data_IF_562046101159
#
_entry.id   IF_562046101159
#
_cell.length_a   1.000
_cell.length_b   1.000
_cell.length_c   1.000
_cell.angle_alpha   90.00
_cell.angle_beta   90.00
_cell.angle_gamma   90.00
#
_symmetry.space_group_name_H-M   'P 1'
#
loop_
_entity.id
_entity.type
_entity.pdbx_description
1 polymer ?
#
# COMPACT_ATOMS: atom_id res chain seq x y z
N UNK A 1 4.22 -18.02 8.45
CA UNK A 1 2.91 -18.32 7.61
C UNK A 1 2.08 -16.63 7.51
N UNK A 2 1.95 -16.16 6.30
CA UNK A 2 0.46 -15.34 6.91
C UNK A 2 -0.63 -15.67 6.51
N UNK A 3 -1.73 -15.94 7.23
CA UNK A 3 -3.57 -16.65 7.04
C UNK A 3 -4.17 -15.12 6.60
N UNK A 4 -4.26 -15.10 5.21
CA UNK A 4 -4.70 -14.25 4.59
C UNK A 4 -6.23 -13.74 5.04
N UNK A 5 -6.97 -14.87 5.19
CA UNK A 5 -8.80 -15.17 5.60
C UNK A 5 -8.99 -14.04 6.02
N UNK A 6 -8.51 -13.46 7.51
CA UNK A 6 -9.34 -12.47 7.89
C UNK A 6 -8.78 -10.86 7.13
N UNK A 7 -7.63 -11.17 6.14
CA UNK A 7 -7.83 -10.05 4.99
C UNK A 7 -8.38 -9.69 4.35
N UNK A 8 -8.88 -11.14 3.70
CA UNK A 8 -10.01 -11.17 2.77
C UNK A 8 -11.38 -10.97 3.06
N UNK A 9 -11.57 -11.00 4.90
CA UNK A 9 -12.99 -10.34 4.98
C UNK A 9 -12.91 -8.77 4.91
N UNK A 10 -11.46 -7.69 4.32
CA UNK A 10 -11.71 -6.60 4.38
C UNK A 10 -11.55 -6.13 2.80
N UNK A 11 -10.45 -7.13 2.34
CA UNK A 11 -10.62 -6.70 0.96
C UNK A 11 -11.38 -8.00 0.25
N UNK A 12 -12.69 -7.22 0.10
CA UNK A 12 -13.60 -7.97 -0.58
C UNK A 12 -14.30 -7.29 -1.86
N UNK A 13 -13.68 -6.08 -2.44
CA UNK A 13 -14.43 -5.21 -3.23
C UNK A 13 -15.18 -3.91 -2.65
N UNK A 14 -13.94 -2.76 -2.62
CA UNK A 14 -15.51 -2.37 -2.31
C UNK A 14 -15.40 -0.70 -3.30
N UNK A 15 -15.98 0.55 -2.91
CA UNK A 15 -15.64 1.65 -3.18
C UNK A 15 -15.46 2.73 -1.91
N UNK A 16 -14.57 3.45 -2.25
CA UNK A 16 -14.20 4.86 -1.79
C UNK A 16 -15.20 5.94 -2.66
N UNK A 17 -16.05 6.48 -1.86
CA UNK A 17 -17.10 7.31 -2.37
C UNK A 17 -17.23 8.81 -1.63
N UNK A 18 -15.95 8.80 -0.25
CA UNK A 18 -15.92 10.46 0.23
C UNK A 18 -14.14 10.52 -0.77
N UNK A 19 -14.05 12.36 -0.01
CA UNK A 19 -13.08 12.98 -0.35
C UNK A 19 -11.74 12.45 0.38
N UNK A 20 -11.30 11.48 0.49
CA UNK A 20 -10.26 10.81 1.70
C UNK A 20 -9.50 9.80 1.18
N UNK A 21 -8.09 9.96 1.78
CA UNK A 21 -7.02 9.06 1.23
C UNK A 21 -7.34 8.99 -0.34
N UNK A 22 -6.48 8.05 -0.70
CA UNK A 22 -6.90 7.95 -2.55
C UNK A 22 -7.62 8.57 -3.12
N UNK A 23 -8.89 9.16 -2.52
CA UNK A 23 -9.88 9.66 -3.51
C UNK A 23 -9.85 10.90 -3.16
N UNK A 24 -9.11 11.55 -2.30
CA UNK A 24 -9.16 12.87 -2.43
C UNK A 24 -8.64 13.87 -3.58
N UNK A 25 -7.42 13.13 -4.31
CA UNK A 25 -6.82 13.67 -5.65
C UNK A 25 -7.67 14.30 -6.02
N UNK A 26 -7.47 15.49 -6.60
CA UNK A 26 -8.62 16.54 -7.61
C UNK A 26 -10.27 16.67 -6.82
N UNK A 27 -10.40 15.84 -6.27
CA UNK A 27 -11.98 14.94 -5.72
C UNK A 27 -13.10 16.03 -6.49
N UNK A 28 -12.89 17.50 -5.87
CA UNK A 28 -13.62 18.64 -6.29
C UNK A 28 -13.92 18.79 -7.92
N UNK A 29 -12.77 19.04 -8.32
CA UNK A 29 -12.80 19.38 -9.69
C UNK A 29 -12.45 17.78 -10.95
N UNK A 30 -13.08 16.63 -10.41
CA UNK A 30 -13.29 15.57 -11.12
C UNK A 30 -14.91 15.46 -11.35
N UNK A 31 -15.33 15.04 -12.77
CA UNK A 31 -16.65 14.13 -12.51
C UNK A 31 -16.98 12.29 -11.85
N UNK A 32 -15.51 11.94 -11.82
CA UNK A 32 -15.68 10.46 -10.99
C UNK A 32 -15.39 11.02 -10.00
N UNK A 33 -16.27 10.83 -8.78
CA UNK A 33 -16.45 10.78 -7.20
C UNK A 33 -16.21 9.39 -6.47
N UNK A 34 -15.74 8.57 -7.46
CA UNK A 34 -15.21 7.20 -6.71
C UNK A 34 -14.29 6.21 -7.13
N UNK A 35 -13.47 5.62 -6.16
CA UNK A 35 -12.49 4.69 -6.93
C UNK A 35 -12.95 3.56 -6.09
N UNK A 36 -12.71 2.36 -6.63
CA UNK A 36 -12.72 1.05 -6.10
C UNK A 36 -11.29 0.53 -5.87
N UNK A 37 -11.14 -0.37 -4.85
CA UNK A 37 -10.56 -1.06 -3.78
C UNK A 37 -10.99 -2.45 -4.50
N UNK A 38 -9.98 -3.43 -4.80
CA UNK A 38 -10.47 -5.00 -5.18
C UNK A 38 -10.04 -5.66 -4.41
N UNK A 39 -11.16 -6.94 -4.56
CA UNK A 39 -10.62 -8.13 -3.83
C UNK A 39 -9.61 -8.75 -3.52
N UNK A 40 -9.20 -9.08 -2.41
CA UNK A 40 -7.64 -10.35 -2.25
C UNK A 40 -8.23 -11.43 -2.42
N UNK A 41 -7.39 -12.28 -3.23
CA UNK A 41 -7.45 -13.61 -3.71
C UNK A 41 -6.37 -13.99 -3.35
N UNK A 42 -6.36 -15.67 -3.18
CA UNK A 42 -4.35 -15.90 -3.09
C UNK A 42 -4.94 -16.63 -4.73
N UNK A 43 -3.77 -16.50 -5.54
CA UNK A 43 -3.42 -16.64 -6.69
C UNK A 43 -1.99 -16.36 -7.30
N UNK A 44 -2.02 -16.23 -8.26
CA UNK A 44 -0.33 -16.44 -9.27
C UNK A 44 -0.16 -14.98 -10.08
N UNK A 45 0.77 -14.70 -9.85
CA UNK A 45 0.88 -13.51 -10.88
C UNK A 45 0.73 -13.60 -12.22
N UNK A 46 0.48 -14.75 -12.97
CA UNK A 46 -0.08 -15.05 -13.93
C UNK A 46 -1.96 -14.30 -14.21
N UNK A 47 -2.05 -14.48 -13.06
CA UNK A 47 -3.55 -14.27 -13.29
C UNK A 47 -3.74 -13.04 -12.78
N UNK A 48 -2.99 -11.95 -12.92
CA UNK A 48 -3.05 -10.36 -12.93
C UNK A 48 -3.93 -10.20 -13.86
N UNK A 49 -4.98 -9.50 -13.74
CA UNK A 49 -5.89 -9.09 -15.22
C UNK A 49 -6.11 -7.31 -14.33
N UNK A 50 -6.82 -6.75 -15.61
CA UNK A 50 -6.79 -5.38 -15.56
C UNK A 50 -8.51 -4.88 -15.40
N UNK A 51 -9.24 -4.15 -14.74
CA UNK A 51 -10.52 -4.37 -14.27
C UNK A 51 -11.02 -3.24 -15.12
N UNK A 52 -12.09 -2.93 -14.86
CA UNK A 52 -12.98 -1.87 -15.76
C UNK A 52 -13.39 -0.72 -14.43
N UNK A 53 -12.67 -1.05 -13.43
CA UNK A 53 -13.02 -0.06 -12.01
C UNK A 53 -11.83 0.64 -12.19
N UNK A 54 -12.62 2.36 -12.11
CA UNK A 54 -11.33 2.77 -11.72
C UNK A 54 -10.57 2.95 -10.53
N UNK A 55 -9.28 2.29 -10.20
CA UNK A 55 -8.53 2.90 -8.75
C UNK A 55 -7.74 4.29 -8.58
N UNK A 56 -7.62 4.47 -9.42
CA UNK A 56 -7.19 6.23 -8.99
C UNK A 56 -7.45 7.27 -10.73
N UNK A 57 -7.93 7.74 -10.03
CA UNK A 57 -8.37 9.50 -10.54
C UNK A 57 -7.79 10.97 -9.72
N UNK A 58 -7.47 11.56 -11.04
CA UNK A 58 -7.22 12.60 -10.68
C UNK A 58 -7.20 13.64 -11.61
N UNK A 59 -7.37 15.01 -11.78
CA UNK A 59 -7.32 16.06 -12.55
C UNK A 59 -5.42 16.86 -12.65
N UNK A 60 -4.92 16.47 -13.97
CA UNK A 60 -3.64 16.66 -14.39
C UNK A 60 -3.54 17.76 -15.74
N UNK A 61 -3.47 18.96 -15.97
CA UNK A 61 -3.19 19.89 -16.52
C UNK A 61 -4.77 20.26 -16.60
N UNK A 62 -5.74 20.29 -16.46
CA UNK A 62 -7.20 20.97 -16.55
C UNK A 62 -7.84 19.25 -17.19
N UNK A 63 -7.17 18.32 -17.32
CA UNK A 63 -7.70 16.96 -17.77
C UNK A 63 -7.99 16.03 -16.81
N UNK A 64 -8.83 15.52 -16.93
CA UNK A 64 -9.21 14.34 -16.10
C UNK A 64 -8.91 12.70 -16.26
N UNK A 65 -7.65 12.43 -15.77
CA UNK A 65 -7.50 10.66 -15.69
C UNK A 65 -8.11 9.74 -14.45
N UNK A 66 -8.75 8.66 -15.66
CA UNK A 66 -9.04 7.78 -15.21
C UNK A 66 -8.36 6.73 -14.57
N UNK A 67 -7.74 6.04 -14.02
CA UNK A 67 -6.69 4.56 -14.23
C UNK A 67 -7.98 3.78 -14.05
N UNK A 68 -7.72 2.53 -14.69
CA UNK A 68 -8.28 1.25 -14.90
C UNK A 68 -7.37 0.88 -13.41
N UNK A 69 -7.80 -0.13 -12.25
CA UNK A 69 -7.04 -0.68 -11.21
C UNK A 69 -6.92 -2.33 -11.89
N UNK A 70 -6.84 -3.39 -10.92
CA UNK A 70 -6.46 -4.62 -10.95
C UNK A 70 -7.94 -5.17 -10.56
N UNK A 71 -8.28 -6.14 -11.16
CA UNK A 71 -9.55 -7.09 -11.22
C UNK A 71 -9.43 -7.47 -9.63
N UNK A 72 -8.59 -8.39 -8.71
CA UNK A 72 -7.65 -8.39 -7.62
C UNK A 72 -6.62 -8.00 -7.35
N UNK A 73 -5.96 -7.76 -5.96
CA UNK A 73 -5.22 -7.91 -5.22
C UNK A 73 -4.51 -9.37 -5.04
N UNK A 74 -3.27 -9.51 -5.21
CA UNK A 74 -2.69 -11.17 -5.56
C UNK A 74 -1.85 -11.09 -3.97
N UNK A 75 -2.38 -12.14 -3.63
CA UNK A 75 -0.95 -12.87 -2.73
C UNK A 75 -0.74 -14.16 -3.23
N UNK A 76 0.05 -14.38 -3.02
CA UNK A 76 0.87 -15.63 -3.34
C UNK A 76 2.24 -16.09 -2.14
N UNK A 77 2.94 -16.89 -2.27
CA UNK A 77 4.04 -17.99 -1.69
C UNK A 77 4.92 -18.04 -2.16
N UNK A 78 5.77 -18.05 -2.05
CA UNK A 78 7.15 -18.78 -2.83
C UNK A 78 7.97 -18.15 -1.77
N UNK A 79 9.28 -19.39 -1.81
CA UNK A 79 10.79 -19.72 -1.39
C UNK A 79 10.25 -18.94 0.44
N UNK A 80 9.66 -19.18 1.05
CA UNK A 80 9.38 -18.59 2.12
C UNK A 80 8.83 -17.24 2.26
N UNK A 81 8.54 -16.09 1.22
CA UNK A 81 8.26 -15.21 1.15
C UNK A 81 6.97 -15.13 0.97
N UNK A 82 6.21 -14.25 1.65
CA UNK A 82 4.72 -13.49 1.43
C UNK A 82 5.10 -12.46 0.59
N UNK A 83 4.05 -12.38 -0.42
CA UNK A 83 4.11 -11.45 -1.54
C UNK A 83 2.64 -11.04 -1.85
N UNK A 84 2.79 -9.76 -2.08
CA UNK A 84 1.64 -8.97 -2.49
C UNK A 84 1.63 -8.12 -3.57
N UNK A 85 0.39 -8.30 -4.49
CA UNK A 85 0.56 -7.48 -5.98
C UNK A 85 -0.90 -6.65 -5.67
N UNK A 86 -0.52 -5.62 -5.92
CA UNK A 86 -1.75 -4.72 -5.56
C UNK A 86 -1.48 -3.00 -6.41
N UNK A 87 -2.92 -2.18 -6.70
CA UNK A 87 -2.49 -1.51 -7.22
C UNK A 87 -2.39 -0.36 -6.62
N UNK A 88 -3.07 0.91 -5.90
CA UNK A 88 -2.53 1.75 -5.11
C UNK A 88 -1.01 1.08 -4.17
N UNK A 89 -0.12 2.44 -4.06
CA UNK A 89 0.94 1.86 -3.01
C UNK A 89 0.50 1.61 -1.41
N UNK A 90 -0.05 2.78 -1.33
CA UNK A 90 -0.91 2.94 -0.05
C UNK A 90 -1.27 1.80 0.70
N UNK A 91 -1.86 0.86 0.26
CA UNK A 91 -2.10 -0.30 0.73
C UNK A 91 -0.97 -1.11 1.06
N UNK A 92 0.06 -1.24 0.87
CA UNK A 92 1.61 -1.51 1.45
C UNK A 92 1.45 -1.57 3.15
N UNK A 93 0.94 -0.16 3.22
CA UNK A 93 0.66 -0.23 5.29
C UNK A 93 -0.08 -1.23 5.50
N UNK A 94 -1.39 -1.47 4.94
CA UNK A 94 -2.33 -2.50 5.35
C UNK A 94 -1.65 -4.13 5.90
N UNK A 95 -0.83 -4.24 4.82
CA UNK A 95 -0.38 -5.97 4.50
C UNK A 95 0.72 -5.51 5.36
N UNK A 96 1.79 -4.77 5.74
CA UNK A 96 2.45 -4.75 6.47
C UNK A 96 2.28 -4.56 8.52
N UNK A 97 1.18 -3.87 8.47
CA UNK A 97 0.61 -4.12 9.94
C UNK A 97 0.09 -5.44 10.44
N UNK A 98 -0.90 -6.17 9.20
CA UNK A 98 -1.68 -7.05 9.23
C UNK A 98 -0.30 -8.80 9.35
N UNK A 99 1.16 -8.13 9.11
CA UNK A 99 1.86 -9.26 9.04
C UNK A 99 2.36 -9.03 10.30
N UNK A 100 2.61 -8.03 10.96
CA UNK A 100 2.82 -7.54 12.33
C UNK A 100 1.85 -7.99 13.41
N UNK A 101 0.92 -8.07 12.73
CA UNK A 101 -0.06 -8.33 13.66
C UNK A 101 -0.56 -9.54 14.14
N UNK A 102 -0.21 -10.46 13.04
CA UNK A 102 -0.07 -11.95 12.78
C UNK A 102 1.70 -12.25 13.23
N UNK A 103 2.36 -11.79 13.88
CA UNK A 103 3.58 -12.13 14.42
C UNK A 103 4.63 -12.63 13.15
N UNK A 104 4.23 -12.50 11.66
CA UNK A 104 5.23 -12.86 10.76
C UNK A 104 5.96 -11.76 10.32
N UNK A 105 5.58 -10.29 10.59
CA UNK A 105 6.52 -9.40 10.55
C UNK A 105 7.51 -8.72 11.91
N UNK A 106 8.30 -8.65 12.39
CA UNK A 106 9.20 -8.40 13.27
C UNK A 106 9.02 -6.81 13.36
N UNK A 107 8.81 -5.87 14.08
CA UNK A 107 9.43 -4.20 14.04
C UNK A 107 10.95 -4.26 13.87
N UNK A 108 11.29 -2.84 13.82
CA UNK A 108 12.37 -2.59 13.70
C UNK A 108 13.07 -2.90 12.28
N UNK A 109 12.77 -3.87 11.58
CA UNK A 109 13.30 -4.19 10.14
C UNK A 109 13.71 -2.81 9.35
N UNK A 110 14.68 -3.18 8.05
CA UNK A 110 14.89 -2.00 7.29
C UNK A 110 14.12 -2.34 6.18
N UNK A 111 13.04 -0.93 5.96
CA UNK A 111 11.83 -1.12 4.57
C UNK A 111 13.38 -1.15 3.03
N UNK A 112 13.07 -1.58 2.51
CA UNK A 112 14.09 -1.35 1.46
C UNK A 112 12.66 -0.59 0.14
N UNK A 113 12.79 0.39 -0.39
CA UNK A 113 11.50 0.93 -0.75
C UNK A 113 12.03 1.98 -2.26
N UNK A 114 11.79 0.51 -3.51
CA UNK A 114 12.61 0.68 -5.34
C UNK A 114 11.15 1.47 -5.53
N UNK A 115 11.10 2.94 -5.62
CA UNK A 115 10.25 3.89 -6.27
C UNK A 115 11.14 4.88 -6.44
N UNK A 116 10.74 5.75 -7.81
CA UNK A 116 10.77 7.29 -8.09
C UNK A 116 10.24 8.14 -7.11
N UNK A 117 9.75 8.15 -6.31
CA UNK A 117 8.51 8.87 -5.12
C UNK A 117 9.19 8.25 -4.31
N UNK A 118 9.34 9.09 -2.95
CA UNK A 118 9.63 8.85 -1.48
C UNK A 118 8.74 8.57 -0.83
N UNK A 119 7.16 8.43 -1.42
CA UNK A 119 6.02 8.19 -0.47
C UNK A 119 6.25 8.69 0.95
N UNK A 120 7.02 9.66 1.39
CA UNK A 120 7.15 10.33 2.78
C UNK A 120 6.03 11.32 3.34
N UNK A 121 5.74 11.95 2.35
CA UNK A 121 4.86 12.68 2.69
C UNK A 121 4.24 12.60 3.99
N UNK A 122 4.05 13.71 4.92
CA UNK A 122 3.36 13.49 6.33
C UNK A 122 2.09 13.69 5.52
N UNK A 123 1.56 12.26 6.53
CA UNK A 123 -0.59 11.85 6.52
C UNK A 123 -1.02 12.96 7.07
N UNK A 124 -2.29 13.36 6.99
CA UNK A 124 -3.26 14.57 7.58
C UNK A 124 -3.60 14.03 8.83
N UNK A 125 -3.36 12.97 9.63
CA UNK A 125 -3.34 12.65 10.57
C UNK A 125 -2.45 10.66 11.22
N UNK A 126 -1.93 11.23 12.27
CA UNK A 126 -0.95 10.19 12.75
C UNK A 126 -1.87 8.93 13.05
N UNK A 127 -1.23 7.94 12.88
CA UNK A 127 -2.05 6.56 13.49
C UNK A 127 -1.72 6.80 14.95
N UNK A 128 -3.19 6.62 15.72
CA UNK A 128 -3.52 6.65 16.42
C UNK A 128 -3.19 6.19 18.02
N UNK A 129 -2.18 4.93 17.62
CA UNK A 129 -1.66 3.74 18.40
C UNK A 129 -0.24 3.50 18.38
N UNK A 130 0.53 2.98 19.35
CA UNK A 130 1.86 2.65 19.12
C UNK A 130 1.84 1.36 18.80
N UNK A 131 2.64 0.34 18.67
CA UNK A 131 2.87 -0.97 18.25
C UNK A 131 2.52 -1.86 19.66
N UNK A 132 2.43 -1.14 20.74
CA UNK A 132 2.76 -1.84 22.47
C UNK A 132 1.02 -1.66 22.90
N UNK A 133 0.48 -0.47 22.06
CA UNK A 133 -0.81 -0.67 22.09
C UNK A 133 -1.72 -1.49 21.75
N UNK A 134 -3.21 -2.24 22.47
CA UNK A 134 -4.08 -2.67 21.14
C UNK A 134 -4.46 -2.04 20.25
N UNK A 135 -4.82 -2.61 18.86
CA UNK A 135 -5.75 -2.13 17.71
C UNK A 135 -5.65 -3.33 16.94
N UNK A 136 -6.76 -3.42 15.80
CA UNK A 136 -7.06 -4.65 15.40
C UNK A 136 -6.94 -4.15 13.83
N UNK A 137 -7.10 -5.28 12.98
CA UNK A 137 -6.96 -5.00 11.56
C UNK A 137 -7.98 -3.84 10.91
N UNK A 138 -9.19 -3.43 11.61
CA UNK A 138 -9.70 -2.71 11.00
C UNK A 138 -9.85 -1.52 11.19
N UNK A 139 -8.57 -1.17 12.51
CA UNK A 139 -8.20 0.20 12.86
C UNK A 139 -7.56 0.35 11.67
N UNK A 140 -6.85 -0.58 11.45
CA UNK A 140 -5.24 -0.36 10.43
C UNK A 140 -6.36 -0.20 8.88
N UNK A 141 -6.73 -1.31 8.56
CA UNK A 141 -7.57 -0.76 6.91
C UNK A 141 -8.58 0.53 6.99
N UNK A 142 -9.05 1.08 8.08
CA UNK A 142 -9.90 2.43 8.17
C UNK A 142 -8.54 3.46 7.92
N UNK A 143 -7.29 3.25 8.72
CA UNK A 143 -6.52 4.14 8.39
C UNK A 143 -6.24 4.30 6.83
N UNK A 144 -5.76 2.83 6.32
CA UNK A 144 -5.17 2.44 5.20
C UNK A 144 -5.84 3.36 4.00
N UNK A 145 -7.05 3.16 4.41
CA UNK A 145 -8.23 3.57 3.10
C UNK A 145 -8.73 5.08 3.35
N UNK A 146 -9.07 5.31 4.35
CA UNK A 146 -9.88 6.79 4.53
C UNK A 146 -8.48 8.24 4.79
N UNK A 147 -7.42 7.76 5.52
CA UNK A 147 -6.23 8.91 6.00
C UNK A 147 -5.67 8.58 5.34
N UNK A 148 -4.38 7.26 4.68
CA UNK A 148 -3.23 7.53 3.76
C UNK A 148 -3.65 7.49 2.56
N UNK A 149 -2.98 8.15 1.35
CA UNK A 149 -2.84 8.13 0.28
C UNK A 149 -1.26 7.93 -0.24
N UNK A 150 -1.23 7.23 -1.68
CA UNK A 150 -0.48 6.82 -2.37
C UNK A 150 1.41 7.60 -1.77
N UNK A 151 1.10 8.69 -1.72
CA UNK A 151 2.26 9.50 -1.31
C UNK A 151 3.10 9.74 0.33
N UNK A 152 1.99 8.99 1.25
CA UNK A 152 2.21 9.15 2.75
C UNK A 152 1.95 7.93 3.44
N UNK A 153 2.27 6.81 3.16
CA UNK A 153 2.41 5.62 4.29
C UNK A 153 3.64 4.95 4.35
N UNK A 154 4.52 5.88 4.50
CA UNK A 154 5.77 5.35 5.24
C UNK A 154 5.93 5.78 6.04
N UNK A 155 5.72 7.27 6.24
CA UNK A 155 6.20 8.12 7.44
C UNK A 155 4.98 7.34 9.08
N UNK A 156 4.53 6.84 8.25
CA UNK A 156 3.59 5.88 9.57
C UNK A 156 4.33 5.06 10.37
N UNK A 157 4.48 3.78 9.24
CA UNK A 157 5.07 2.90 9.90
C UNK A 157 6.54 3.04 10.09
N UNK A 158 7.37 4.13 10.03
CA UNK A 158 8.44 4.20 10.93
C UNK A 158 8.72 4.93 12.13
N UNK A 159 7.08 5.89 12.15
CA UNK A 159 7.28 6.09 13.74
C UNK A 159 6.78 5.19 14.49
N UNK A 160 5.71 4.31 14.06
CA UNK A 160 5.19 3.00 14.77
C UNK A 160 6.40 2.38 15.75
N UNK A 161 7.82 2.64 15.02
CA UNK A 161 9.03 1.43 14.87
C UNK A 161 8.73 0.06 13.83
N UNK A 162 7.90 0.30 13.50
CA UNK A 162 7.46 -1.09 12.25
C UNK A 162 8.29 -1.02 11.80
N UNK A 163 8.75 0.09 10.82
CA UNK A 163 10.30 -0.21 10.43
C UNK A 163 11.56 0.84 10.99
N UNK A 164 12.70 0.12 11.09
CA UNK A 164 13.47 1.08 11.81
C UNK A 164 14.55 2.36 10.84
N UNK A 165 14.49 2.36 9.86
CA UNK A 165 14.57 2.87 9.14
C UNK A 165 14.20 2.66 7.03
N UNK A 166 14.43 3.36 6.02
CA UNK A 166 14.05 3.16 5.01
C UNK A 166 15.68 3.53 3.62
N UNK A 167 15.82 2.72 3.10
CA UNK A 167 16.49 2.61 1.59
C UNK A 167 15.31 2.82 0.86
N UNK A 168 15.65 4.46 0.20
CA UNK A 168 15.11 4.50 -1.14
C UNK A 168 15.88 4.07 -2.62
N UNK A 169 15.54 3.35 -3.21
CA UNK A 169 16.07 3.29 -4.73
C UNK A 169 15.38 3.60 -5.84
N UNK A 170 15.63 5.23 -5.83
CA UNK A 170 15.02 5.81 -6.83
C UNK A 170 15.75 6.12 -8.31
N UNK A 171 17.10 5.61 -8.28
CA UNK A 171 17.51 5.72 -9.26
C UNK A 171 18.83 4.46 -9.78
N UNK A 172 19.34 4.18 -10.50
CA UNK A 172 20.07 3.20 -11.31
C UNK A 172 21.22 3.57 -10.00
N UNK A 173 21.92 4.20 -9.70
CA UNK A 173 22.87 4.65 -8.33
C UNK A 173 22.82 3.97 -7.24
N UNK A 174 21.15 3.79 -6.86
CA UNK A 174 20.83 3.37 -5.57
C UNK A 174 21.35 2.46 -5.68
N UNK A 175 21.43 1.44 -6.19
CA UNK A 175 21.28 -0.01 -6.72
C UNK A 175 22.21 -0.41 -6.56
N UNK A 176 23.66 0.06 -6.17
CA UNK A 176 24.90 -0.09 -5.36
C UNK A 176 24.82 -0.37 -3.87
N UNK A 177 23.91 0.52 -3.39
CA UNK A 177 23.67 0.49 -1.81
C UNK A 177 24.02 -0.83 -1.07
N UNK A 178 24.48 -0.98 -0.29
CA UNK A 178 24.55 -2.19 0.53
C UNK A 178 22.71 -2.93 1.43
N UNK A 179 22.40 -3.60 0.99
CA UNK A 179 20.96 -4.36 1.53
C UNK A 179 21.43 -5.19 2.62
N UNK A 180 20.55 -5.03 3.64
CA UNK A 180 20.95 -5.78 4.78
C UNK A 180 20.71 -7.37 4.52
N UNK A 181 20.76 -8.36 5.38
CA UNK A 181 19.99 -9.76 5.13
C UNK A 181 19.01 -9.81 5.50
N UNK A 182 18.22 -9.15 6.12
CA UNK A 182 16.84 -9.07 6.35
C UNK A 182 15.62 -7.62 6.49
N UNK A 183 14.96 -7.60 5.63
CA UNK A 183 13.89 -6.22 4.91
C UNK A 183 12.88 -6.67 4.69
N UNK A 184 12.02 -5.81 4.55
CA UNK A 184 10.83 -5.97 3.66
C UNK A 184 11.17 -4.86 2.68
N UNK A 185 10.85 -5.88 1.18
CA UNK A 185 10.72 -5.08 -0.24
C UNK A 185 9.45 -4.70 -0.51
N UNK A 186 9.42 -3.53 -1.30
CA UNK A 186 8.21 -2.79 -1.28
C UNK A 186 9.06 -1.91 -2.60
N UNK A 187 8.32 -2.17 -3.89
CA UNK A 187 8.55 -2.08 -5.12
C UNK A 187 7.35 -1.35 -5.73
N UNK A 188 7.36 -0.24 -6.35
CA UNK A 188 6.74 0.74 -7.36
C UNK A 188 7.20 -0.44 -8.73
N UNK A 189 6.27 -0.20 -9.76
CA UNK A 189 6.52 -0.65 -10.98
C UNK A 189 6.77 -0.06 -11.78
N UNK A 190 6.45 1.68 -11.79
CA UNK A 190 6.69 2.53 -13.03
C UNK A 190 8.56 3.20 -12.49
N UNK A 191 8.95 2.73 -11.62
CA UNK A 191 10.08 3.12 -11.34
C UNK A 191 11.24 3.28 -12.40
N UNK A 192 11.10 3.31 -14.05
CA UNK A 192 11.53 3.49 -14.97
C UNK A 192 10.88 3.65 -16.14
N UNK A 193 9.81 4.83 -16.04
CA UNK A 193 9.29 5.48 -17.04
C UNK A 193 9.20 6.35 -17.35
#
# INVERSE_FOLDING_TARGET
MLDIKPLQKFYKGFYITTPNGNNSFSYFERQNKSIYVPPLIEGLPVQLEISDKIAFSEVEDGVEKNIPGLKNFIYYRTNDKDIFLFDNHNHAFFFWMAAFLQNVLQPGLKLIHVDMHTDMHKPPFLFPFTLQQSFTLKDVFDYTNYTLHVACFIVPALRLGLFSEVEIIDSTLSFENTIPDKFVLDIDLDVFT
#
